data_IF_203111078813
#
_entry.id   IF_203111078813
#
_cell.length_a   1.000
_cell.length_b   1.000
_cell.length_c   1.000
_cell.angle_alpha   90.00
_cell.angle_beta   90.00
_cell.angle_gamma   90.00
#
_symmetry.space_group_name_H-M   'P 1'
#
loop_
_entity.id
_entity.type
_entity.pdbx_description
1 polymer ?
#
# COMPACT_ATOMS: atom_id res chain seq x y z
N UNK A 1 1.46 -9.37 -18.12
CA UNK A 1 1.30 -8.39 -17.01
C UNK A 1 0.93 -6.95 -17.01
N UNK A 2 1.72 -6.13 -17.43
CA UNK A 2 1.23 -4.69 -17.42
C UNK A 2 -1.08 -4.03 -17.87
N UNK A 3 -1.74 -5.06 -18.26
CA UNK A 3 -2.04 -4.70 -18.98
C UNK A 3 -3.07 -5.39 -17.39
N UNK A 4 -3.16 -6.71 -16.93
CA UNK A 4 -3.84 -7.05 -15.80
C UNK A 4 -3.46 -5.96 -14.65
N UNK A 5 -2.61 -5.54 -14.56
CA UNK A 5 -1.89 -4.51 -13.54
C UNK A 5 -1.88 -2.77 -13.61
N UNK A 6 -1.85 -2.32 -14.68
CA UNK A 6 -1.99 -0.83 -15.19
C UNK A 6 -3.04 -0.48 -16.13
N UNK A 7 -4.01 -0.51 -15.46
CA UNK A 7 -5.01 0.47 -16.03
C UNK A 7 -5.94 1.60 -15.34
N UNK A 8 -6.56 2.12 -15.72
CA UNK A 8 -7.20 3.22 -15.16
C UNK A 8 -8.16 3.07 -13.84
N UNK A 9 -7.48 4.04 -12.83
CA UNK A 9 -8.04 3.68 -11.42
C UNK A 9 -7.60 2.31 -10.80
N UNK A 10 -6.55 1.61 -11.78
CA UNK A 10 -5.92 0.65 -11.02
C UNK A 10 -5.04 0.72 -9.58
N UNK A 11 -5.30 2.12 -9.23
CA UNK A 11 -3.67 2.31 -7.87
C UNK A 11 -4.51 3.20 -7.11
N UNK A 12 -5.55 3.00 -6.69
CA UNK A 12 -5.91 4.41 -5.63
C UNK A 12 -5.00 4.69 -4.66
N UNK A 13 -4.82 6.22 -4.59
CA UNK A 13 -3.74 6.61 -3.94
C UNK A 13 -4.46 7.91 -3.04
N UNK A 14 -3.94 7.75 -1.37
CA UNK A 14 -4.61 8.74 -0.78
C UNK A 14 -3.57 9.34 0.08
N UNK A 15 -3.57 10.43 0.99
CA UNK A 15 -2.81 11.31 0.88
C UNK A 15 -1.51 10.69 1.73
N UNK A 16 -0.18 11.48 1.34
CA UNK A 16 1.13 10.74 1.56
C UNK A 16 1.21 10.87 3.22
N UNK A 17 1.62 10.32 4.01
CA UNK A 17 2.06 10.39 5.65
C UNK A 17 4.03 10.88 5.08
N UNK A 18 4.32 11.81 6.17
CA UNK A 18 5.88 11.71 5.72
C UNK A 18 6.26 10.44 7.08
N UNK A 19 7.50 10.29 6.70
CA UNK A 19 8.30 9.56 7.73
C UNK A 19 8.42 9.89 8.65
N UNK A 20 8.63 11.21 9.41
CA UNK A 20 8.70 11.85 10.37
C UNK A 20 6.92 12.02 11.22
N UNK A 21 6.05 11.83 10.42
CA UNK A 21 5.10 11.25 11.40
C UNK A 21 4.94 10.16 11.95
N UNK A 22 5.70 8.77 10.93
CA UNK A 22 5.80 7.34 11.60
C UNK A 22 6.27 7.08 13.10
N UNK A 23 6.14 6.03 14.01
CA UNK A 23 6.95 6.19 15.15
C UNK A 23 8.37 5.39 14.59
N UNK A 24 7.82 4.39 13.43
CA UNK A 24 8.97 3.41 13.49
C UNK A 24 8.95 3.24 11.36
N UNK A 25 9.85 3.48 10.84
CA UNK A 25 9.78 2.78 9.12
C UNK A 25 9.54 1.62 9.16
N UNK A 26 10.33 0.60 9.86
CA UNK A 26 10.54 -0.43 10.10
C UNK A 26 9.50 -1.13 10.47
N UNK A 27 8.57 -0.39 10.98
CA UNK A 27 7.47 -1.44 11.88
C UNK A 27 6.36 -0.89 11.73
N UNK A 28 5.87 -0.36 10.61
CA UNK A 28 4.89 0.23 10.50
C UNK A 28 3.44 -1.17 10.48
N UNK A 29 2.20 -1.12 11.23
CA UNK A 29 1.31 -1.91 11.17
C UNK A 29 0.57 -1.07 10.21
N UNK A 30 0.30 -1.77 9.47
CA UNK A 30 -1.28 -1.08 8.14
C UNK A 30 -2.14 -2.50 8.10
N UNK A 31 -3.72 -2.25 7.31
CA UNK A 31 -4.25 -2.79 7.01
C UNK A 31 -5.42 -2.51 6.35
N UNK A 32 -6.04 -3.26 5.89
CA UNK A 32 -7.46 -3.04 5.11
C UNK A 32 -9.26 -3.94 5.34
N UNK A 33 -10.03 -2.92 5.40
CA UNK A 33 -11.15 -3.48 5.89
C UNK A 33 -11.72 -3.28 4.55
N UNK A 34 -12.44 -4.59 4.41
CA UNK A 34 -13.62 -4.56 3.38
C UNK A 34 -15.13 -4.53 3.70
N UNK A 35 -15.76 -3.72 3.16
CA UNK A 35 -17.33 -4.01 4.18
C UNK A 35 -17.19 -3.70 5.62
N UNK A 36 -16.02 -3.00 6.17
CA UNK A 36 -16.33 -3.22 7.75
C UNK A 36 -15.46 -4.22 8.26
N UNK A 37 -15.24 -5.28 7.35
CA UNK A 37 -14.19 -6.38 8.22
C UNK A 37 -12.83 -6.54 7.23
N UNK A 38 -12.19 -7.08 8.31
CA UNK A 38 -10.32 -7.15 8.19
C UNK A 38 -10.57 -8.25 6.87
N UNK A 39 -9.26 -7.87 6.13
CA UNK A 39 -9.37 -8.45 5.09
C UNK A 39 -7.90 -8.62 4.93
N UNK A 40 -7.13 -7.60 5.36
CA UNK A 40 -5.31 -7.95 5.26
C UNK A 40 -5.22 -6.64 6.49
N UNK A 41 -4.06 -7.08 7.21
CA UNK A 41 -3.34 -6.78 8.45
C UNK A 41 -2.11 -7.22 7.99
N UNK A 42 -0.83 -6.29 8.33
CA UNK A 42 0.57 -6.74 8.37
C UNK A 42 1.54 -5.52 9.04
N UNK A 43 2.46 -5.59 8.85
CA UNK A 43 3.69 -5.18 9.48
C UNK A 43 4.56 -4.98 8.55
N UNK A 44 5.66 -3.71 8.69
CA UNK A 44 6.20 -3.64 7.24
C UNK A 44 7.84 -4.44 8.05
N UNK A 45 7.56 -4.88 8.89
CA UNK A 45 8.85 -5.30 9.74
C UNK A 45 8.55 -6.83 8.94
N UNK A 46 7.71 -7.07 8.67
CA UNK A 46 7.63 -9.02 7.73
C UNK A 46 8.08 -8.54 6.20
N UNK A 47 8.17 -8.05 5.79
CA UNK A 47 8.67 -7.41 4.38
C UNK A 47 9.90 -8.53 4.44
N UNK A 48 9.69 -9.33 2.62
CA UNK A 48 11.35 -10.19 2.58
C UNK A 48 12.20 -9.47 2.26
N UNK A 49 11.67 -7.77 1.81
CA UNK A 49 12.86 -6.91 1.53
C UNK A 49 12.45 -5.68 2.40
N UNK A 50 13.48 -5.02 2.58
CA UNK A 50 13.23 -3.55 3.64
C UNK A 50 12.82 -2.48 2.65
N UNK A 51 12.29 -1.14 2.92
CA UNK A 51 12.09 -0.56 1.76
C UNK A 51 13.36 0.01 1.05
N UNK A 52 14.61 0.38 2.26
CA UNK A 52 15.62 0.50 1.94
C UNK A 52 16.44 -0.09 0.42
N UNK A 53 16.39 -1.25 1.19
CA UNK A 53 16.95 -2.16 0.08
C UNK A 53 15.59 -2.33 -1.38
N UNK A 54 14.75 -2.21 -1.15
CA UNK A 54 14.22 -2.09 -2.59
C UNK A 54 14.41 -0.70 -3.21
N UNK A 55 14.55 0.33 -2.83
CA UNK A 55 14.63 1.28 -3.34
C UNK A 55 16.18 1.28 -3.77
N UNK A 56 17.24 0.64 -3.06
CA UNK A 56 18.63 0.48 -3.55
C UNK A 56 18.74 0.07 -5.08
N UNK A 57 17.80 -1.50 -5.05
CA UNK A 57 17.43 -2.05 -6.10
C UNK A 57 17.12 -1.77 -7.68
N UNK A 58 15.93 -1.27 -7.07
CA UNK A 58 15.00 -0.22 -8.13
C UNK A 58 16.32 0.99 -8.87
N UNK A 59 16.75 1.75 -7.73
CA UNK A 59 17.72 2.93 -8.56
C UNK A 59 19.22 2.57 -9.33
N UNK A 60 19.11 1.29 -9.45
CA UNK A 60 20.05 0.49 -9.83
C UNK A 60 19.63 0.77 -11.65
N UNK A 61 18.63 0.23 -11.97
CA UNK A 61 17.71 0.11 -12.78
C UNK A 61 17.30 1.71 -13.65
N UNK A 62 16.61 2.06 -13.10
CA UNK A 62 15.93 3.48 -13.12
C UNK A 62 16.02 4.98 -11.95
N UNK A 63 16.06 5.67 -12.58
CA UNK A 63 16.49 6.89 -11.57
C UNK A 63 15.16 6.92 -11.34
N UNK A 64 15.32 7.21 -9.84
CA UNK A 64 14.11 7.57 -9.05
C UNK A 64 14.06 9.38 -8.54
N UNK A 65 12.96 9.48 -9.17
CA UNK A 65 12.71 11.25 -8.98
C UNK A 65 12.05 11.49 -7.57
N UNK A 66 11.86 12.67 -7.08
CA UNK A 66 10.97 12.81 -6.24
C UNK A 66 9.24 13.10 -6.49
N UNK A 67 8.55 12.76 -6.22
CA UNK A 67 7.36 12.37 -6.40
C UNK A 67 7.00 10.96 -7.10
N UNK A 68 8.30 10.10 -7.14
CA UNK A 68 7.92 8.77 -7.62
C UNK A 68 7.40 8.14 -6.56
N UNK A 69 6.30 6.97 -7.19
CA UNK A 69 5.67 5.73 -6.55
C UNK A 69 6.36 4.66 -6.15
N UNK A 70 6.80 4.01 -5.56
CA UNK A 70 7.35 2.84 -5.44
C UNK A 70 5.72 1.43 -4.63
N UNK A 71 5.43 0.83 -5.67
CA UNK A 71 4.70 -0.35 -5.01
C UNK A 71 5.72 -1.44 -4.29
N UNK A 72 5.55 -1.53 -2.93
CA UNK A 72 6.61 -2.87 -2.15
C UNK A 72 5.79 -3.72 -1.66
N UNK A 73 4.25 -4.57 -2.55
CA UNK A 73 3.98 -5.61 -2.32
C UNK A 73 2.72 -5.33 -1.51
N UNK A 74 1.80 -6.40 -0.89
CA UNK A 74 0.95 -6.52 -0.06
C UNK A 74 0.75 -7.68 0.34
N UNK A 75 0.28 -7.48 1.94
CA UNK A 75 0.48 -9.08 2.48
C UNK A 75 -0.60 -9.94 1.93
N UNK A 76 -1.06 -10.72 3.01
CA UNK A 76 -2.38 -12.06 2.64
C UNK A 76 -3.06 -11.18 2.78
N UNK A 77 -3.92 -11.91 2.24
CA UNK A 77 -5.68 -11.54 2.17
C UNK A 77 -5.99 -10.89 0.52
N UNK A 78 -5.35 -11.31 -0.04
CA UNK A 78 -5.79 -10.56 -1.60
C UNK A 78 -6.47 -11.40 -2.05
N UNK A 79 -8.17 -10.66 -2.72
CA UNK A 79 -9.33 -11.11 -2.94
C UNK A 79 -9.29 -10.13 -3.68
N UNK A 80 -11.05 -11.14 -4.61
CA UNK A 80 -11.88 -10.14 -5.37
C UNK A 80 -12.72 -8.66 -5.11
N UNK A 81 -12.72 -7.93 -5.51
CA UNK A 81 -13.56 -6.51 -5.56
C UNK A 81 -14.99 -6.54 -5.89
N UNK A 82 -15.47 -6.09 -6.03
CA UNK A 82 -17.06 -5.76 -6.75
C UNK A 82 -17.93 -4.32 -6.87
N UNK A 83 -18.06 -3.52 -7.84
CA UNK A 83 -18.84 -2.41 -8.06
C UNK A 83 -20.08 -2.17 -6.36
N UNK A 84 -19.59 -1.43 -5.75
CA UNK A 84 -20.39 -0.54 -4.53
C UNK A 84 -19.67 -1.57 -3.50
N UNK A 85 -18.54 -1.68 -3.63
CA UNK A 85 -17.48 -3.03 -2.29
C UNK A 85 -16.94 -1.69 -1.54
N UNK A 86 -16.73 -0.98 -0.22
CA UNK A 86 -16.15 -0.17 0.37
C UNK A 86 -14.78 -0.73 0.46
N UNK A 87 -13.90 -0.26 0.65
CA UNK A 87 -12.62 -0.13 1.29
C UNK A 87 -11.85 1.11 2.10
N UNK A 88 -11.42 0.81 3.37
CA UNK A 88 -10.72 1.53 4.23
C UNK A 88 -9.50 1.16 4.32
N UNK A 89 -8.57 1.92 4.47
CA UNK A 89 -7.25 1.74 4.71
C UNK A 89 -6.61 2.47 5.91
N UNK A 90 -5.82 1.60 6.71
CA UNK A 90 -5.57 1.63 7.79
C UNK A 90 -4.19 2.03 8.15
N UNK A 91 -3.44 2.90 8.91
CA UNK A 91 -1.92 3.06 9.00
C UNK A 91 -1.75 3.51 9.97
N UNK A 92 -1.29 2.48 11.39
CA UNK A 92 -0.41 2.56 12.83
C UNK A 92 -2.31 2.50 13.28
N UNK A 93 -3.01 2.12 12.76
CA UNK A 93 -4.46 1.49 13.49
C UNK A 93 -5.65 2.54 13.36
N UNK A 94 -4.98 3.78 12.24
CA UNK A 94 -5.46 4.96 12.30
C UNK A 94 -6.51 5.03 10.92
N UNK A 95 -7.77 5.31 10.50
CA UNK A 95 -8.20 5.30 8.82
C UNK A 95 -7.80 6.00 8.67
N UNK A 96 -6.78 5.87 7.51
CA UNK A 96 -6.03 6.95 6.72
C UNK A 96 -6.81 7.51 5.58
N UNK A 97 -7.94 6.18 4.64
CA UNK A 97 -8.42 6.42 3.12
C UNK A 97 -9.71 5.68 3.33
N UNK A 98 -10.52 6.20 2.68
CA UNK A 98 -12.12 5.33 2.92
C UNK A 98 -11.94 5.56 1.17
N UNK A 99 -12.67 4.47 0.36
CA UNK A 99 -13.12 4.72 -1.17
C UNK A 99 -14.42 3.88 -1.49
N UNK A 100 -15.25 3.62 -2.24
CA UNK A 100 -16.10 3.03 -2.67
C UNK A 100 -15.83 2.80 -4.49
N UNK A 101 -15.63 1.02 -4.55
CA UNK A 101 -15.83 0.76 -6.69
C UNK A 101 -16.45 0.97 -6.58
N UNK A 102 -16.42 1.65 -8.07
CA UNK A 102 -17.47 2.47 -8.95
C UNK A 102 -17.54 1.29 -10.25
#
# INVERSE_FOLDING_TARGET
WEIAKAFDYSAPVGKFKKISELKCVDDIAFGMKLNGEWVQQGHSRDMIFSFDRIIAHVSRFVTLNEGDIVFTGTPQGVGEVHVGDKLELFLEEKSVYVFQVN
#
